data_IF_230870070399
#
_entry.id   IF_230870070399
#
_cell.length_a   1.000
_cell.length_b   1.000
_cell.length_c   1.000
_cell.angle_alpha   90.00
_cell.angle_beta   90.00
_cell.angle_gamma   90.00
#
_symmetry.space_group_name_H-M   'P 1'
#
loop_
_entity.id
_entity.type
_entity.pdbx_description
1 polymer ?
#
# COMPACT_ATOMS: atom_id res chain seq x y z
N UNK A 1 32.88 -5.39 3.41
CA UNK A 1 33.07 -6.25 2.54
C UNK A 1 34.04 -5.67 1.47
N UNK A 2 34.27 -6.03 0.82
CA UNK A 2 35.80 -5.73 -0.36
C UNK A 2 34.66 -5.40 -1.56
N UNK A 3 34.92 -4.25 -2.17
CA UNK A 3 33.74 -3.91 -3.32
C UNK A 3 33.85 -4.56 -4.64
N UNK A 4 34.78 -5.51 -4.73
CA UNK A 4 35.10 -6.30 -6.04
C UNK A 4 33.59 -7.32 -5.66
N UNK A 5 33.35 -7.52 -4.18
CA UNK A 5 32.74 -8.42 -3.51
C UNK A 5 31.49 -8.31 -3.98
N UNK A 6 30.88 -7.04 -3.60
CA UNK A 6 30.17 -6.02 -4.48
C UNK A 6 29.61 -6.28 -5.30
N UNK A 7 30.54 -6.01 -6.43
CA UNK A 7 29.96 -5.68 -7.97
C UNK A 7 30.06 -7.56 -7.98
N UNK A 8 30.59 -8.41 -7.19
CA UNK A 8 30.25 -9.18 -8.24
C UNK A 8 29.29 -9.71 -8.03
N UNK A 9 28.40 -9.98 -6.59
CA UNK A 9 26.94 -10.17 -5.94
C UNK A 9 25.80 -9.75 -6.75
N UNK A 10 26.27 -8.22 -7.20
CA UNK A 10 25.23 -7.84 -7.77
C UNK A 10 24.97 -7.90 -9.02
N UNK A 11 26.20 -8.54 -9.51
CA UNK A 11 26.28 -9.07 -11.19
C UNK A 11 25.63 -10.56 -11.24
N UNK A 12 26.04 -10.95 -9.97
CA UNK A 12 25.48 -12.09 -10.57
C UNK A 12 23.67 -12.07 -9.84
N UNK A 13 22.99 -11.23 -9.37
CA UNK A 13 21.64 -11.32 -8.78
C UNK A 13 21.21 -10.49 -10.17
N UNK A 14 21.92 -9.70 -11.07
CA UNK A 14 21.11 -9.28 -12.18
C UNK A 14 21.16 -10.10 -13.12
N UNK A 15 22.34 -10.96 -13.63
CA UNK A 15 22.10 -12.02 -14.16
C UNK A 15 20.90 -13.20 -14.07
N UNK A 16 20.52 -13.88 -12.82
CA UNK A 16 19.83 -14.31 -12.52
C UNK A 16 18.50 -13.74 -12.33
N UNK A 17 17.91 -13.13 -12.22
CA UNK A 17 16.97 -12.27 -12.23
C UNK A 17 16.69 -11.77 -14.01
N UNK A 18 17.38 -11.20 -14.79
CA UNK A 18 17.63 -11.29 -16.52
C UNK A 18 16.82 -12.90 -17.04
N UNK A 19 17.37 -13.57 -16.57
CA UNK A 19 17.37 -15.10 -16.81
C UNK A 19 16.26 -15.73 -16.15
N UNK A 20 14.83 -15.16 -15.29
CA UNK A 20 14.20 -15.54 -14.42
C UNK A 20 14.42 -16.51 -13.85
N UNK A 21 15.95 -16.85 -13.38
CA UNK A 21 16.35 -17.83 -12.08
C UNK A 21 15.81 -18.07 -10.42
N UNK A 22 15.34 -16.24 -10.84
CA UNK A 22 15.33 -16.08 -9.40
C UNK A 22 13.83 -14.94 -9.55
N UNK A 23 13.06 -15.12 -8.49
CA UNK A 23 11.71 -14.38 -8.44
C UNK A 23 12.15 -12.45 -8.20
N UNK A 24 11.49 -11.45 -8.67
CA UNK A 24 11.62 -10.15 -8.15
C UNK A 24 11.74 -9.51 -6.80
N UNK A 25 10.68 -10.68 -6.11
CA UNK A 25 10.84 -10.94 -4.52
C UNK A 25 12.51 -11.15 -4.08
N UNK A 26 13.23 -12.37 -4.58
CA UNK A 26 14.30 -12.67 -4.55
C UNK A 26 15.72 -11.72 -4.59
N UNK A 27 15.36 -11.09 -5.83
CA UNK A 27 16.61 -10.31 -6.67
C UNK A 27 16.43 -8.72 -5.24
N UNK A 28 14.98 -8.69 -5.03
CA UNK A 28 15.07 -7.09 -3.72
C UNK A 28 15.67 -7.80 -2.67
N UNK A 29 15.34 -8.94 -2.54
CA UNK A 29 15.89 -9.35 -0.90
C UNK A 29 17.35 -9.73 -0.96
N UNK A 30 17.87 -9.68 -1.91
CA UNK A 30 19.63 -9.96 -2.30
C UNK A 30 20.09 -8.71 -2.58
N UNK A 31 18.86 -7.33 -2.66
CA UNK A 31 19.85 -5.99 -2.85
C UNK A 31 20.13 -5.51 -1.46
N UNK A 32 18.59 -5.44 -0.58
CA UNK A 32 18.70 -5.14 0.70
C UNK A 32 19.82 -5.57 1.28
N UNK A 33 20.23 -7.50 1.37
CA UNK A 33 20.86 -7.81 2.05
C UNK A 33 22.00 -7.15 1.79
N UNK A 34 22.65 -7.18 0.27
CA UNK A 34 24.17 -6.66 -0.34
C UNK A 34 23.98 -5.39 0.70
N UNK A 35 22.92 -4.48 0.26
CA UNK A 35 23.02 -2.78 1.34
C UNK A 35 23.26 -3.00 2.79
N UNK A 36 22.66 -3.82 3.26
CA UNK A 36 22.78 -4.00 5.07
C UNK A 36 24.49 -4.86 5.68
N UNK A 37 25.36 -5.51 4.59
CA UNK A 37 26.16 -6.33 4.86
C UNK A 37 27.21 -4.75 4.21
N UNK A 38 27.40 -4.01 3.72
CA UNK A 38 28.12 -2.87 3.43
C UNK A 38 28.71 -1.58 4.30
N UNK A 39 28.25 -1.57 5.53
CA UNK A 39 28.29 -0.65 6.24
C UNK A 39 28.13 0.18 6.02
N UNK A 40 27.27 0.76 5.57
CA UNK A 40 27.40 2.23 4.67
C UNK A 40 28.32 2.60 4.42
N UNK A 41 29.49 2.44 3.33
CA UNK A 41 30.40 2.78 2.58
C UNK A 41 29.64 3.49 1.28
N UNK A 42 29.76 4.68 1.52
CA UNK A 42 29.10 5.83 0.42
C UNK A 42 29.30 5.57 -0.89
N UNK A 43 30.49 4.82 -1.74
CA UNK A 43 31.43 4.24 -2.32
C UNK A 43 30.53 3.26 -3.02
N UNK A 44 30.09 2.28 -2.20
CA UNK A 44 29.13 1.37 -2.65
C UNK A 44 27.93 1.20 -2.48
N UNK A 45 27.17 2.00 -1.54
CA UNK A 45 25.88 2.40 -1.14
C UNK A 45 25.68 2.93 -3.00
N UNK A 46 26.69 4.05 -3.44
CA UNK A 46 26.41 4.61 -4.94
C UNK A 46 25.59 3.07 -5.88
N UNK A 47 26.40 2.76 -5.74
CA UNK A 47 26.60 1.35 -6.81
C UNK A 47 25.35 0.45 -6.34
N UNK A 48 24.85 0.27 -5.24
CA UNK A 48 23.53 -0.44 -5.17
C UNK A 48 22.00 -0.04 -5.75
N UNK A 49 22.43 1.74 -5.21
CA UNK A 49 21.34 2.57 -4.97
C UNK A 49 20.44 2.45 -6.37
N UNK A 50 21.27 2.68 -7.74
CA UNK A 50 20.53 2.80 -8.71
C UNK A 50 19.86 1.76 -9.06
N UNK A 51 19.96 0.06 -8.76
CA UNK A 51 19.17 -0.90 -9.18
C UNK A 51 18.08 -1.02 -7.96
N UNK A 52 17.93 -0.55 -6.69
CA UNK A 52 16.93 -0.01 -5.51
C UNK A 52 15.87 0.58 -6.75
N UNK A 53 15.93 1.04 -7.55
CA UNK A 53 14.80 1.98 -7.96
C UNK A 53 13.58 1.16 -8.56
N UNK A 54 12.85 0.73 -7.60
CA UNK A 54 11.33 -0.20 -7.16
C UNK A 54 10.42 -0.22 -8.30
N UNK A 55 10.47 -0.54 -9.50
CA UNK A 55 8.98 -0.44 -10.31
C UNK A 55 8.26 -1.05 -10.15
N UNK A 56 7.04 -0.43 -9.63
CA UNK A 56 6.21 -1.30 -9.02
C UNK A 56 5.59 -2.03 -9.45
N UNK A 57 5.89 -2.72 -11.01
CA UNK A 57 4.85 -2.99 -12.23
C UNK A 57 5.69 -4.29 -13.15
N UNK A 58 5.11 -5.04 -12.36
CA UNK A 58 4.08 -6.44 -13.09
C UNK A 58 4.47 -7.81 -12.07
N UNK A 59 3.66 -8.26 -11.71
CA UNK A 59 2.87 -9.44 -11.27
C UNK A 59 2.18 -9.55 -12.30
N UNK A 60 2.02 -10.27 -13.29
CA UNK A 60 1.10 -10.53 -13.86
C UNK A 60 0.76 -12.22 -13.40
N UNK A 61 -0.74 -12.30 -12.83
CA UNK A 61 -1.11 -13.08 -12.27
C UNK A 61 -2.07 -13.66 -13.00
N UNK A 62 -0.72 -14.99 -13.64
CA UNK A 62 -1.50 -16.02 -14.64
C UNK A 62 -3.07 -16.29 -13.71
N UNK A 63 -4.12 -15.87 -14.28
CA UNK A 63 -5.85 -16.54 -14.25
C UNK A 63 -5.64 -17.88 -14.22
N UNK A 64 -5.96 -19.00 -13.36
CA UNK A 64 -6.18 -19.71 -13.28
C UNK A 64 -8.02 -19.81 -13.47
N UNK A 65 -8.29 -19.84 -15.36
CA UNK A 65 -9.72 -20.01 -15.37
C UNK A 65 -10.64 -21.21 -14.49
N UNK A 66 -11.35 -20.51 -13.80
CA UNK A 66 -12.38 -21.25 -13.03
C UNK A 66 -13.84 -20.96 -12.75
N UNK A 67 -14.41 -20.94 -13.93
CA UNK A 67 -16.09 -21.63 -13.74
C UNK A 67 -16.70 -20.35 -13.47
N UNK A 68 -17.26 -19.52 -14.34
CA UNK A 68 -18.89 -19.01 -14.64
C UNK A 68 -20.00 -19.93 -14.11
N UNK A 69 -20.72 -19.78 -13.00
CA UNK A 69 -21.75 -20.40 -12.78
C UNK A 69 -22.02 -20.70 -10.78
N UNK A 70 -22.46 -19.10 -10.67
CA UNK A 70 -23.18 -19.19 -9.35
C UNK A 70 -23.95 -17.59 -8.94
N UNK A 71 -24.19 -16.94 -10.30
CA UNK A 71 -24.78 -15.25 -9.66
C UNK A 71 -26.61 -15.70 -10.26
N UNK A 72 -26.93 -16.37 -10.15
CA UNK A 72 -28.47 -16.24 -9.87
C UNK A 72 -29.43 -17.16 -8.91
N UNK A 73 -30.11 -16.46 -8.31
CA UNK A 73 -30.72 -16.48 -7.58
C UNK A 73 -31.11 -16.55 -6.09
N UNK A 74 -31.31 -15.63 -5.70
CA UNK A 74 -32.56 -15.75 -4.62
C UNK A 74 -32.97 -13.85 -3.69
N UNK A 75 -34.00 -13.22 -4.41
CA UNK A 75 -35.29 -12.61 -4.02
C UNK A 75 -35.85 -12.90 -3.00
N UNK A 76 -36.18 -12.21 -1.80
CA UNK A 76 -37.53 -11.96 -0.70
C UNK A 76 -37.70 -13.34 -0.02
N UNK A 77 -37.94 -12.46 1.08
CA UNK A 77 -38.85 -12.03 2.55
C UNK A 77 -38.71 -13.08 3.73
N UNK A 78 -38.70 -12.87 4.96
CA UNK A 78 -39.93 -12.94 5.89
C UNK A 78 -38.93 -13.84 6.84
N UNK A 79 -38.12 -12.81 7.80
CA UNK A 79 -39.20 -13.31 9.26
C UNK A 79 -38.18 -13.34 10.53
N UNK A 80 -38.29 -12.18 11.51
CA UNK A 80 -37.85 -12.06 12.99
C UNK A 80 -36.87 -12.94 13.14
N UNK A 81 -35.54 -12.53 13.41
CA UNK A 81 -35.23 -12.49 15.61
C UNK A 81 -34.01 -11.04 15.48
N UNK A 82 -34.49 -10.65 16.59
CA UNK A 82 -33.59 -9.84 16.70
C UNK A 82 -32.46 -10.56 17.82
N UNK A 83 -30.93 -10.18 17.12
CA UNK A 83 -29.89 -11.13 18.31
C UNK A 83 -29.07 -9.61 17.19
N UNK A 84 -28.47 -8.84 18.63
CA UNK A 84 -27.45 -7.78 18.37
C UNK A 84 -26.07 -8.52 17.47
N UNK A 85 -26.09 -8.00 16.22
CA UNK A 85 -24.42 -8.11 15.92
C UNK A 85 -23.83 -6.66 15.54
N UNK A 86 -23.42 -6.24 16.57
CA UNK A 86 -22.75 -4.80 16.82
C UNK A 86 -20.77 -5.40 16.19
N UNK A 87 -20.91 -6.36 15.17
CA UNK A 87 -19.15 -7.23 15.47
C UNK A 87 -18.66 -7.34 13.75
N UNK A 88 -19.63 -7.03 12.97
CA UNK A 88 -18.84 -7.17 11.84
C UNK A 88 -18.52 -6.06 11.19
N UNK A 89 -18.24 -4.71 11.44
CA UNK A 89 -17.36 -3.19 11.53
C UNK A 89 -16.39 -3.79 12.32
N UNK A 90 -15.98 -5.38 12.97
CA UNK A 90 -14.49 -4.96 13.70
C UNK A 90 -13.90 -6.34 12.03
N UNK A 91 -14.26 -6.68 11.32
CA UNK A 91 -13.31 -7.22 10.09
C UNK A 91 -13.27 -6.96 8.57
N UNK A 92 -14.29 -5.50 9.07
CA UNK A 92 -13.74 -4.95 7.41
C UNK A 92 -12.30 -4.76 7.05
N UNK A 93 -12.59 -5.23 5.66
CA UNK A 93 -10.78 -4.92 5.42
C UNK A 93 -10.78 -3.73 4.40
N UNK A 94 -12.20 -3.75 4.07
CA UNK A 94 -12.05 -2.01 3.43
C UNK A 94 -13.19 -1.20 3.77
N UNK A 95 -12.69 0.05 3.53
CA UNK A 95 -13.17 1.44 4.08
C UNK A 95 -14.20 1.90 3.02
N UNK A 96 -15.10 2.68 2.80
CA UNK A 96 -15.50 3.41 1.77
C UNK A 96 -16.02 4.63 2.44
N UNK A 97 -15.78 5.84 1.98
CA UNK A 97 -15.86 7.21 2.71
C UNK A 97 -17.65 7.29 2.22
N UNK A 98 -18.47 7.61 3.33
CA UNK A 98 -20.02 7.80 2.96
C UNK A 98 -19.70 9.53 2.45
N UNK A 99 -19.14 9.94 2.46
CA UNK A 99 -19.30 11.44 1.72
C UNK A 99 -18.30 11.44 0.73
N UNK A 100 -18.17 12.22 -0.80
CA UNK A 100 -17.20 12.05 -1.91
C UNK A 100 -16.37 13.16 -1.42
N UNK A 101 -15.08 13.12 -1.75
CA UNK A 101 -14.27 14.09 -1.36
C UNK A 101 -14.63 15.07 -3.12
N UNK A 102 -13.19 15.17 -3.12
CA UNK A 102 -12.99 15.86 -4.67
C UNK A 102 -13.24 15.54 -5.97
N UNK A 103 -13.11 13.96 -6.02
CA UNK A 103 -12.61 13.37 -7.47
C UNK A 103 -13.49 12.42 -7.12
N UNK A 104 -14.05 11.69 -5.85
CA UNK A 104 -15.12 10.44 -5.57
C UNK A 104 -14.86 10.03 -4.26
N UNK A 105 -15.68 9.54 -3.84
CA UNK A 105 -15.27 8.25 -3.14
C UNK A 105 -14.16 7.76 -2.25
N UNK A 106 -13.45 8.05 -1.32
CA UNK A 106 -12.66 7.00 -1.27
C UNK A 106 -12.30 5.60 -0.50
N UNK A 107 -11.62 5.22 -1.35
CA UNK A 107 -11.72 3.67 -0.63
C UNK A 107 -10.53 3.26 -0.19
N UNK A 108 -9.96 2.65 1.45
CA UNK A 108 -9.08 2.52 2.02
C UNK A 108 -9.49 1.21 2.59
N UNK A 109 -7.98 0.18 2.08
CA UNK A 109 -8.19 -1.22 2.49
C UNK A 109 -6.93 -1.30 3.81
N UNK A 110 -6.94 -2.30 3.93
CA UNK A 110 -5.92 -2.54 5.49
C UNK A 110 -4.96 -3.72 4.89
N UNK A 111 -5.06 -4.48 4.04
CA UNK A 111 -4.30 -5.35 3.21
C UNK A 111 -3.56 -4.72 2.28
N UNK A 112 -3.60 -3.06 2.10
CA UNK A 112 -2.78 -2.94 0.57
C UNK A 112 -1.78 -2.60 0.73
N UNK A 113 -0.65 -3.18 0.05
CA UNK A 113 1.29 -3.36 0.12
C UNK A 113 1.27 -2.08 -0.72
N UNK A 114 0.48 -1.48 -1.59
CA UNK A 114 1.49 0.01 -1.48
C UNK A 114 1.53 1.05 -0.72
N UNK A 115 2.32 1.54 -0.42
CA UNK A 115 2.41 2.54 0.83
C UNK A 115 1.85 3.87 0.55
N UNK A 116 1.79 4.55 -1.00
CA UNK A 116 2.10 5.40 -1.83
C UNK A 116 0.13 6.36 -1.29
N UNK A 117 -0.17 7.23 -1.48
CA UNK A 117 1.40 8.24 -0.84
C UNK A 117 1.54 8.16 0.90
N UNK A 118 0.71 7.66 1.43
CA UNK A 118 0.76 7.11 2.85
C UNK A 118 0.14 5.88 3.55
N UNK A 119 0.14 5.81 4.55
CA UNK A 119 -0.55 4.42 5.23
C UNK A 119 -1.22 5.00 6.24
N UNK A 120 -2.23 4.78 6.67
CA UNK A 120 -3.61 4.43 5.39
C UNK A 120 -3.49 5.70 3.79
N UNK A 121 -3.85 5.16 2.88
CA UNK A 121 -3.91 6.22 1.47
C UNK A 121 -5.51 5.77 1.56
N UNK A 122 -6.06 6.93 0.39
CA UNK A 122 -7.46 6.46 -0.47
C UNK A 122 -7.33 6.56 -1.57
N UNK A 123 -7.56 5.28 -2.38
CA UNK A 123 -8.23 5.16 -3.90
C UNK A 123 -9.25 5.83 -4.26
N UNK A 124 -9.37 6.35 -5.44
CA UNK A 124 -10.63 7.27 -5.36
C UNK A 124 -11.55 6.17 -6.46
N UNK A 125 -12.49 6.03 -5.74
CA UNK A 125 -13.58 4.34 -6.60
C UNK A 125 -13.77 5.04 -7.19
N UNK A 126 -13.65 5.86 -7.98
CA UNK A 126 -13.73 6.56 -10.28
C UNK A 126 -12.68 6.19 -10.91
N UNK A 127 -11.22 6.37 -10.02
CA UNK A 127 -9.78 6.08 -10.79
C UNK A 127 -8.87 5.34 -9.94
N UNK A 128 -8.40 4.83 -9.76
CA UNK A 128 -7.32 4.32 -8.93
C UNK A 128 -6.44 4.91 -9.07
N UNK A 129 -5.76 5.40 -10.18
CA UNK A 129 -4.75 6.24 -9.89
C UNK A 129 -4.70 7.85 -9.55
N UNK A 130 -6.06 7.73 -9.19
CA UNK A 130 -6.00 8.81 -7.90
C UNK A 130 -6.24 8.42 -6.82
N UNK A 131 -5.22 9.09 -5.59
CA UNK A 131 -4.77 8.68 -4.68
C UNK A 131 -5.01 9.93 -3.19
N UNK A 132 -5.42 9.25 -2.40
CA UNK A 132 -5.27 10.10 -1.51
C UNK A 132 -4.23 10.04 0.13
N UNK A 133 -3.80 11.29 0.73
CA UNK A 133 -2.87 11.35 1.71
C UNK A 133 -3.89 11.40 2.69
N UNK A 134 -4.13 10.07 3.71
CA UNK A 134 -5.51 10.21 4.73
C UNK A 134 -4.63 11.39 5.58
N UNK A 135 -3.28 11.68 6.31
CA UNK A 135 -3.29 12.73 6.93
C UNK A 135 -3.01 13.98 6.20
N UNK A 136 -2.53 14.59 5.26
CA UNK A 136 -2.67 15.68 4.99
C UNK A 136 -3.28 16.08 3.93
N UNK A 137 -3.92 14.97 3.46
CA UNK A 137 -5.36 15.66 1.99
C UNK A 137 -4.77 15.97 0.91
N UNK A 138 -3.27 15.71 0.56
CA UNK A 138 -3.11 15.96 -0.61
C UNK A 138 -3.13 14.78 -1.73
N UNK A 139 -3.54 14.82 -3.08
CA UNK A 139 -4.54 13.90 -3.31
C UNK A 139 -3.17 14.56 -4.92
N UNK A 140 -3.01 12.63 -5.05
CA UNK A 140 -1.39 12.43 -6.28
C UNK A 140 -2.27 11.43 -7.59
N UNK A 141 -1.89 11.94 -8.74
CA UNK A 141 -2.80 11.13 -10.01
C UNK A 141 -0.76 10.36 -10.28
N UNK A 142 -1.21 8.77 -10.10
CA UNK A 142 0.27 7.87 -10.68
C UNK A 142 -0.27 7.38 -11.77
N UNK A 143 -0.67 7.70 -12.89
CA UNK A 143 -0.93 7.18 -14.31
C UNK A 143 0.34 6.86 -14.88
N UNK A 144 1.61 8.11 -14.36
CA UNK A 144 2.71 7.60 -15.00
C UNK A 144 3.76 7.27 -13.97
N UNK A 145 4.30 6.19 -13.99
CA UNK A 145 5.11 5.62 -12.79
C UNK A 145 6.82 6.44 -13.19
N UNK A 146 6.99 6.67 -14.34
CA UNK A 146 8.28 7.50 -14.26
C UNK A 146 8.33 9.05 -14.12
N UNK A 147 7.32 9.89 -13.91
CA UNK A 147 7.86 11.06 -14.05
C UNK A 147 6.87 12.14 -13.07
N UNK A 148 7.07 12.04 -11.66
CA UNK A 148 7.09 12.28 -10.17
C UNK A 148 5.11 11.69 -9.65
N UNK A 149 4.94 11.42 -8.71
CA UNK A 149 4.26 11.86 -7.80
C UNK A 149 3.00 13.04 -7.57
N UNK A 150 2.60 13.39 -8.73
CA UNK A 150 2.21 14.33 -8.87
C UNK A 150 1.43 15.19 -7.98
N UNK A 151 0.99 16.09 -7.02
CA UNK A 151 -0.20 16.14 -5.95
C UNK A 151 -0.77 17.29 -7.44
N UNK A 152 -1.91 16.44 -7.25
CA UNK A 152 -2.48 17.55 -8.93
C UNK A 152 -3.78 18.53 -7.68
N UNK A 153 -3.94 18.29 -6.40
CA UNK A 153 -4.63 19.02 -5.31
C UNK A 153 -4.87 18.46 -4.32
N UNK A 154 -5.74 18.99 -3.05
CA UNK A 154 -5.69 18.49 -1.96
C UNK A 154 -7.46 18.68 -1.48
N UNK A 155 -7.92 17.53 -0.74
CA UNK A 155 -9.04 17.94 0.19
C UNK A 155 -8.72 18.81 1.29
N UNK A 156 -9.99 19.48 1.23
CA UNK A 156 -10.49 20.67 2.55
C UNK A 156 -10.37 19.88 4.02
N UNK A 157 -9.51 21.02 4.79
CA UNK A 157 -9.06 20.67 6.13
C UNK A 157 -10.54 19.87 6.62
N UNK A 158 -11.27 20.36 6.84
CA UNK A 158 -12.61 20.15 7.25
C UNK A 158 -12.96 18.71 6.80
N UNK A 159 -12.74 18.03 5.46
CA UNK A 159 -12.62 16.60 5.16
C UNK A 159 -11.98 15.62 5.93
N UNK A 160 -10.54 16.21 5.76
CA UNK A 160 -9.63 15.10 6.56
C UNK A 160 -10.13 15.26 8.15
N UNK A 161 -10.56 16.24 8.70
CA UNK A 161 -10.75 16.33 9.98
C UNK A 161 -12.46 15.16 10.32
N UNK A 162 -12.95 15.48 9.62
CA UNK A 162 -14.43 14.60 9.83
C UNK A 162 -13.60 13.23 9.32
N UNK A 163 -12.95 12.92 8.40
CA UNK A 163 -12.49 11.90 7.90
C UNK A 163 -11.82 10.66 9.34
N UNK A 164 -10.62 11.45 10.20
CA UNK A 164 -10.23 11.10 11.11
C UNK A 164 -11.26 11.04 12.23
N UNK A 165 -12.91 11.59 12.27
CA UNK A 165 -13.84 11.44 12.98
C UNK A 165 -14.74 10.53 13.48
N UNK A 166 -14.46 9.81 12.08
CA UNK A 166 -14.83 8.34 11.34
C UNK A 166 -14.52 7.30 12.34
N UNK A 167 -15.35 6.74 12.96
CA UNK A 167 -14.71 5.08 14.13
C UNK A 167 -14.65 4.20 13.19
N UNK A 168 -15.18 3.95 11.82
CA UNK A 168 -15.27 2.47 11.05
C UNK A 168 -13.86 3.16 10.03
N UNK A 169 -13.39 4.48 9.65
CA UNK A 169 -12.44 4.80 9.26
C UNK A 169 -11.35 4.49 9.99
N UNK A 170 -11.20 4.50 11.04
CA UNK A 170 -10.19 4.91 11.95
C UNK A 170 -9.96 2.81 12.25
N UNK A 171 -10.79 2.42 12.67
CA UNK A 171 -10.64 0.74 12.95
C UNK A 171 -9.46 0.36 11.40
N UNK A 172 -10.09 0.74 10.46
CA UNK A 172 -9.70 0.48 9.09
C UNK A 172 -8.05 1.16 8.90
N UNK A 173 -7.81 2.13 9.45
CA UNK A 173 -6.54 2.38 9.53
C UNK A 173 -5.69 2.17 10.44
N UNK A 174 -6.42 1.92 11.29
CA UNK A 174 -5.10 1.03 12.47
C UNK A 174 -4.68 0.01 11.89
N UNK A 175 -5.93 -1.20 11.18
CA UNK A 175 -5.80 -2.37 10.87
C UNK A 175 -4.26 -2.32 9.73
N UNK A 176 -4.67 -1.38 8.56
CA UNK A 176 -3.58 -0.87 7.74
C UNK A 176 -1.90 -0.81 7.94
N UNK A 177 -2.15 0.25 9.28
CA UNK A 177 -1.14 0.87 10.20
C UNK A 177 -0.33 -1.05 10.88
N UNK A 178 -0.93 -2.35 11.33
CA UNK A 178 -0.81 -2.56 12.16
C UNK A 178 -0.29 -3.89 10.70
N UNK A 179 -0.86 -4.24 9.84
CA UNK A 179 -0.89 -5.26 8.58
C UNK A 179 0.47 -4.73 8.17
N UNK A 180 1.10 -3.83 7.81
CA UNK A 180 2.15 -3.12 7.29
C UNK A 180 3.24 -2.97 7.74
N UNK A 181 3.35 -2.83 9.37
CA UNK A 181 4.02 -3.01 10.63
C UNK A 181 4.51 -4.43 10.21
N UNK A 182 3.34 -5.69 10.38
CA UNK A 182 3.81 -6.72 10.49
C UNK A 182 4.39 -7.26 8.85
N UNK A 183 3.60 -6.88 7.98
CA UNK A 183 4.06 -7.24 6.58
C UNK A 183 5.74 -6.85 6.06
N UNK A 184 5.80 -5.55 6.43
CA UNK A 184 7.10 -4.75 6.31
C UNK A 184 8.17 -4.58 7.26
N UNK A 185 8.59 -5.17 8.21
CA UNK A 185 8.61 -4.16 9.28
C UNK A 185 10.10 -3.28 9.35
N UNK A 186 10.90 -3.78 8.14
CA UNK A 186 11.90 -2.95 7.53
C UNK A 186 11.47 -1.08 7.32
N UNK A 187 10.84 -0.82 6.72
CA UNK A 187 9.86 0.16 6.29
C UNK A 187 9.79 1.18 7.01
N UNK A 188 10.67 2.64 6.57
CA UNK A 188 11.06 3.59 7.36
C UNK A 188 9.48 4.39 7.52
N UNK A 189 8.96 4.33 8.36
CA UNK A 189 7.47 5.14 8.89
C UNK A 189 8.19 6.81 8.95
N UNK A 190 7.07 7.31 8.37
CA UNK A 190 7.25 9.29 8.48
C UNK A 190 7.39 9.59 9.74
N UNK A 191 6.79 8.72 10.98
CA UNK A 191 6.36 9.06 12.50
C UNK A 191 7.27 8.23 13.28
N UNK A 192 7.67 8.63 14.09
CA UNK A 192 7.70 7.34 15.28
C UNK A 192 7.24 6.28 15.75
N UNK A 193 5.98 7.18 16.03
CA UNK A 193 4.78 6.48 16.14
C UNK A 193 3.72 6.13 15.39
N UNK A 194 3.91 5.56 14.56
CA UNK A 194 2.35 4.96 13.70
C UNK A 194 1.10 4.85 14.12
N UNK A 195 0.92 4.24 14.97
CA UNK A 195 -0.27 4.04 15.66
C UNK A 195 -0.94 4.60 16.67
N UNK A 196 -0.08 5.69 16.94
CA UNK A 196 -0.74 7.34 16.98
C UNK A 196 -1.64 7.93 16.06
N UNK A 197 -2.70 7.35 16.12
CA UNK A 197 -3.56 7.93 14.99
C UNK A 197 -3.74 9.71 15.74
N UNK A 198 -4.25 10.45 14.50
CA UNK A 198 -4.53 11.78 14.42
C UNK A 198 -5.28 12.00 15.68
N UNK A 199 -5.78 13.27 17.22
CA UNK A 199 -6.77 13.10 17.69
C UNK A 199 -7.95 13.60 16.70
N UNK A 200 -9.15 12.96 17.58
CA UNK A 200 -10.33 13.56 17.07
C UNK A 200 -10.60 15.16 17.35
N UNK A 201 -11.56 16.08 16.68
CA UNK A 201 -11.54 17.25 16.97
C UNK A 201 -12.90 17.93 16.81
#
# INVERSE_FOLDING_TARGET
MKVEAVHLYKLLSNIEFEFRLISLHDYHTRLLTLYNLTDFNPAVIELIVDNMQFEPDRIEYESDEVGDEALRGLTSNGTTSDFHNEDDRDNALEYITQRPGKYSKWAIRAGDPDYFPSIPHGHSVKNDKIKLDCYLGYIYNVADNAKKRNVIDREHRTYIIDLWNDDSFRTVAMRAIDWYMDTFPLYNWRVSKPRLLPRKR
#
